data_IF_886712480256
#
_entry.id   IF_886712480256
#
_cell.length_a   1.000
_cell.length_b   1.000
_cell.length_c   1.000
_cell.angle_alpha   90.00
_cell.angle_beta   90.00
_cell.angle_gamma   90.00
#
_symmetry.space_group_name_H-M   'P 1'
#
loop_
_entity.id
_entity.type
_entity.pdbx_description
1 polymer ?
#
# COMPACT_ATOMS: atom_id res chain seq x y z
N UNK A 1 -13.75 56.20 54.01
CA UNK A 1 -12.78 56.22 53.57
C UNK A 1 -11.67 57.25 53.72
N UNK A 2 -11.25 57.56 54.65
CA UNK A 2 -10.26 58.99 54.67
C UNK A 2 -9.25 58.89 53.47
N UNK A 3 -9.66 60.10 52.63
CA UNK A 3 -9.05 60.35 51.44
C UNK A 3 -7.43 60.96 51.70
N UNK A 4 -6.43 60.05 51.40
CA UNK A 4 -5.33 60.87 51.27
C UNK A 4 -4.65 62.11 50.04
N UNK A 5 -4.14 62.75 51.15
CA UNK A 5 -3.66 64.23 50.37
C UNK A 5 -3.32 63.34 49.07
N UNK A 6 -3.40 64.19 47.95
CA UNK A 6 -2.45 64.45 46.25
C UNK A 6 -0.90 63.91 46.17
N UNK A 7 -0.26 64.86 47.08
CA UNK A 7 0.92 64.86 47.62
C UNK A 7 1.76 62.82 47.61
N UNK A 8 1.34 62.46 48.39
CA UNK A 8 0.80 60.88 48.76
C UNK A 8 0.93 60.06 47.45
N UNK A 9 0.22 60.45 46.65
CA UNK A 9 -0.31 60.05 45.08
C UNK A 9 1.23 59.85 44.19
N UNK A 10 1.48 61.46 44.28
CA UNK A 10 2.57 61.92 43.03
C UNK A 10 3.73 61.62 43.92
N UNK A 11 4.27 61.14 45.16
CA UNK A 11 5.64 60.30 45.56
C UNK A 11 5.51 58.83 45.04
N UNK A 12 4.40 58.08 45.51
CA UNK A 12 4.74 57.22 44.42
C UNK A 12 4.81 56.96 43.18
N UNK A 13 4.31 58.12 42.09
CA UNK A 13 4.20 57.95 40.60
C UNK A 13 6.13 58.22 40.40
N UNK A 14 6.46 59.36 41.28
CA UNK A 14 8.34 59.20 41.13
C UNK A 14 9.33 57.80 41.74
N UNK A 15 8.53 57.14 42.31
CA UNK A 15 8.98 55.99 43.23
C UNK A 15 8.03 54.64 41.90
N UNK A 16 7.78 55.00 40.88
CA UNK A 16 7.13 54.00 40.21
C UNK A 16 6.70 52.66 40.68
N UNK A 17 5.37 52.89 41.58
CA UNK A 17 4.83 52.05 42.60
C UNK A 17 3.43 52.03 42.81
N UNK A 18 2.46 53.06 41.61
CA UNK A 18 1.44 53.52 41.70
C UNK A 18 0.66 52.32 40.52
N UNK A 19 -0.72 52.23 40.85
CA UNK A 19 -1.84 51.74 39.94
C UNK A 19 -2.60 52.41 38.70
N UNK A 20 -2.68 52.01 37.73
CA UNK A 20 -3.21 52.87 36.76
C UNK A 20 -4.01 53.75 36.84
N UNK A 21 -5.42 53.31 38.08
CA UNK A 21 -6.14 54.62 38.13
C UNK A 21 -5.70 55.60 39.35
N UNK A 22 -4.43 55.28 39.96
CA UNK A 22 -3.91 56.18 40.65
C UNK A 22 -3.50 57.43 39.52
N UNK A 23 -2.80 56.82 38.83
CA UNK A 23 -2.41 57.55 37.63
C UNK A 23 -2.74 58.20 36.66
N UNK A 24 -4.07 58.00 36.29
CA UNK A 24 -5.26 59.02 35.29
C UNK A 24 -5.93 59.67 36.82
N UNK A 25 -6.51 59.18 37.83
CA UNK A 25 -6.56 60.70 38.73
C UNK A 25 -5.59 61.88 39.49
N UNK A 26 -4.28 61.64 39.02
CA UNK A 26 -3.33 62.65 39.11
C UNK A 26 -3.38 63.46 37.77
N UNK A 27 -3.43 62.63 37.03
CA UNK A 27 -3.52 63.49 35.52
C UNK A 27 -4.78 64.52 35.23
N UNK A 28 -6.05 63.56 35.41
CA UNK A 28 -7.37 64.53 35.45
C UNK A 28 -7.06 65.42 36.59
N UNK A 29 -6.48 65.83 37.72
CA UNK A 29 -6.56 66.66 38.19
C UNK A 29 -5.63 67.91 38.77
N UNK A 30 -4.12 67.55 37.99
CA UNK A 30 -3.46 68.05 37.74
C UNK A 30 -4.02 69.08 35.97
N UNK A 31 -4.59 68.18 35.54
CA UNK A 31 -5.26 69.17 33.97
C UNK A 31 -5.94 69.82 34.73
N UNK A 32 -7.20 69.90 35.38
CA UNK A 32 -8.45 70.42 35.74
C UNK A 32 -7.67 72.00 36.62
N UNK A 33 -6.78 71.56 37.23
CA UNK A 33 -5.84 72.57 38.30
C UNK A 33 -4.79 73.42 37.57
N UNK A 34 -4.15 72.93 36.22
CA UNK A 34 -3.20 73.97 35.46
C UNK A 34 -4.24 74.74 34.27
N UNK A 35 -5.47 74.69 33.87
CA UNK A 35 -6.73 75.49 33.19
C UNK A 35 -7.52 76.43 33.82
N UNK A 36 -7.45 76.22 35.26
CA UNK A 36 -8.24 77.29 36.26
C UNK A 36 -7.65 78.42 36.71
N UNK A 37 -8.38 79.51 37.18
CA UNK A 37 -8.00 81.07 37.22
C UNK A 37 -7.37 80.38 38.73
N UNK A 38 -7.29 79.44 39.56
CA UNK A 38 -7.00 79.54 41.04
C UNK A 38 -5.30 78.50 40.99
N UNK A 39 -4.35 79.22 40.24
CA UNK A 39 -2.64 78.72 40.60
C UNK A 39 -2.41 79.27 41.95
N UNK A 40 -2.10 78.06 42.98
CA UNK A 40 -1.34 78.81 44.29
C UNK A 40 0.10 78.65 43.95
N UNK A 41 0.57 79.49 43.84
CA UNK A 41 2.06 79.67 44.04
C UNK A 41 2.83 79.17 45.06
N UNK A 42 1.70 79.31 46.72
CA UNK A 42 2.68 78.84 47.46
C UNK A 42 2.50 77.20 47.58
N UNK A 43 1.73 76.75 47.11
CA UNK A 43 1.67 75.33 46.32
C UNK A 43 2.66 74.67 45.63
N UNK A 44 2.54 75.34 44.38
CA UNK A 44 3.04 74.50 43.20
C UNK A 44 4.36 75.15 42.57
N UNK A 45 4.63 76.11 42.93
CA UNK A 45 5.68 77.34 42.86
C UNK A 45 5.31 78.36 41.51
N UNK A 46 5.97 79.02 40.96
CA UNK A 46 5.99 79.91 40.03
C UNK A 46 5.69 79.32 38.78
N UNK A 47 4.83 79.71 38.26
CA UNK A 47 3.81 79.33 37.08
C UNK A 47 4.31 78.50 35.74
N UNK A 48 5.43 80.20 35.78
CA UNK A 48 6.12 79.94 34.68
C UNK A 48 7.72 79.37 34.53
N UNK A 49 8.04 79.01 35.56
CA UNK A 49 8.73 78.65 35.76
C UNK A 49 9.15 76.51 35.98
N UNK A 50 8.08 76.11 36.49
CA UNK A 50 7.01 74.90 36.51
C UNK A 50 6.78 74.40 34.59
N UNK A 51 6.12 75.44 34.47
CA UNK A 51 5.97 75.22 32.72
C UNK A 51 6.89 75.22 32.00
N UNK A 52 7.91 76.39 32.19
CA UNK A 52 9.13 75.63 31.56
C UNK A 52 10.02 74.67 31.80
N UNK A 53 10.26 74.24 32.83
CA UNK A 53 10.56 72.89 33.48
C UNK A 53 10.11 71.38 32.70
N UNK A 54 8.55 71.47 32.40
CA UNK A 54 7.65 70.45 31.68
C UNK A 54 8.11 70.59 30.69
N UNK A 55 7.96 71.67 29.54
CA UNK A 55 8.45 71.68 28.57
C UNK A 55 9.70 71.45 27.98
N UNK A 56 10.69 71.75 28.70
CA UNK A 56 12.02 71.34 28.71
C UNK A 56 12.09 69.73 28.75
N UNK A 57 11.34 69.05 29.53
CA UNK A 57 11.30 67.45 29.66
C UNK A 57 10.41 67.14 28.28
N UNK A 58 9.80 67.74 28.30
CA UNK A 58 8.60 67.28 26.55
C UNK A 58 9.42 67.59 25.52
N UNK A 59 10.69 68.60 25.21
CA UNK A 59 11.62 69.13 24.34
C UNK A 59 12.88 67.85 24.20
N UNK A 60 12.99 67.84 25.46
CA UNK A 60 14.37 66.50 25.74
C UNK A 60 14.23 65.04 25.41
N UNK A 61 12.99 64.59 25.44
CA UNK A 61 12.25 63.75 25.04
C UNK A 61 12.00 62.99 23.68
N UNK A 62 11.88 64.52 22.66
CA UNK A 62 11.12 64.35 21.59
C UNK A 62 12.03 64.76 20.07
N UNK A 63 13.83 65.01 20.92
CA UNK A 63 14.89 65.34 19.82
C UNK A 63 16.31 63.97 20.29
N UNK A 64 15.68 63.07 20.83
CA UNK A 64 16.71 61.74 20.63
C UNK A 64 16.57 60.56 19.71
N UNK A 65 16.22 61.29 18.60
CA UNK A 65 15.79 60.09 17.62
C UNK A 65 16.14 60.65 15.73
N UNK A 66 17.32 60.93 15.67
CA UNK A 66 17.62 61.62 14.22
C UNK A 66 19.17 61.18 13.74
N UNK A 67 20.05 60.40 14.47
CA UNK A 67 20.85 60.11 13.76
C UNK A 67 21.59 58.85 13.59
N UNK A 68 20.47 57.67 14.19
CA UNK A 68 20.60 56.03 14.22
C UNK A 68 19.50 56.15 12.61
N UNK A 69 18.76 56.89 12.58
CA UNK A 69 17.12 56.28 11.52
C UNK A 69 18.18 56.41 9.72
N UNK A 70 19.08 57.49 9.59
CA UNK A 70 19.58 57.63 7.90
C UNK A 70 20.52 56.24 7.49
N UNK A 71 21.22 55.58 8.90
CA UNK A 71 22.35 54.85 8.42
C UNK A 71 21.34 53.32 8.00
N UNK A 72 20.36 53.14 9.01
CA UNK A 72 19.50 52.07 9.18
C UNK A 72 19.08 52.37 7.67
N UNK A 73 18.17 53.20 6.82
CA UNK A 73 17.84 53.67 5.66
C UNK A 73 17.92 53.18 4.39
N UNK A 74 19.47 53.53 4.58
CA UNK A 74 20.84 53.03 3.91
C UNK A 74 20.85 51.83 3.93
N UNK A 75 20.92 51.15 4.92
CA UNK A 75 21.29 49.53 5.02
C UNK A 75 19.71 48.76 4.75
N UNK A 76 18.55 49.45 4.55
CA UNK A 76 17.33 48.88 4.26
C UNK A 76 17.19 49.06 2.73
N UNK A 77 17.70 50.19 2.00
CA UNK A 77 17.71 50.68 0.80
C UNK A 77 18.97 49.67 0.22
N UNK A 78 19.93 49.54 0.35
CA UNK A 78 20.60 48.69 0.12
C UNK A 78 20.30 46.98 0.27
N UNK A 79 19.46 46.71 1.31
CA UNK A 79 18.98 45.29 1.24
C UNK A 79 18.07 45.23 0.44
N UNK A 80 16.88 46.01 0.17
CA UNK A 80 15.74 46.12 -0.82
C UNK A 80 16.06 46.19 -2.17
N UNK A 81 17.44 47.13 -2.81
CA UNK A 81 18.05 46.62 -3.72
C UNK A 81 19.05 45.29 -4.21
N UNK A 82 19.24 44.67 -3.24
CA UNK A 82 19.64 43.31 -3.23
C UNK A 82 18.86 42.24 -3.12
N UNK A 83 17.64 42.27 -2.69
CA UNK A 83 16.68 41.85 -2.75
C UNK A 83 15.73 41.89 -4.34
N UNK A 84 16.08 43.16 -4.57
CA UNK A 84 15.08 43.30 -6.20
C UNK A 84 16.45 42.88 -7.18
N UNK A 85 17.54 43.02 -6.89
CA UNK A 85 18.40 42.76 -8.27
C UNK A 85 19.12 40.67 -7.63
N UNK A 86 18.67 40.17 -6.46
CA UNK A 86 18.54 38.85 -6.82
C UNK A 86 16.99 38.44 -7.16
N UNK A 87 15.97 39.11 -7.60
CA UNK A 87 14.84 39.08 -7.77
C UNK A 87 15.00 38.86 -9.51
N UNK A 88 15.54 40.09 -10.13
CA UNK A 88 15.79 40.54 -11.06
C UNK A 88 17.09 39.25 -11.61
N UNK A 89 17.99 38.65 -11.11
CA UNK A 89 18.45 37.44 -11.49
C UNK A 89 17.97 36.25 -11.45
N UNK A 90 17.26 36.42 -10.47
CA UNK A 90 16.67 34.94 -10.39
C UNK A 90 15.24 34.82 -11.56
N UNK A 91 15.18 35.74 -12.52
CA UNK A 91 13.68 35.69 -13.17
C UNK A 91 14.87 36.00 -14.47
N UNK A 92 16.17 36.45 -14.97
CA UNK A 92 16.58 35.91 -15.83
C UNK A 92 17.34 34.74 -16.09
N UNK A 93 17.43 33.82 -14.96
CA UNK A 93 17.23 32.25 -15.15
C UNK A 93 15.87 31.96 -15.75
N UNK A 94 16.01 31.21 -17.45
CA UNK A 94 14.91 30.41 -17.67
C UNK A 94 14.52 29.49 -16.44
N UNK A 95 13.31 29.40 -15.85
CA UNK A 95 12.38 28.92 -15.38
C UNK A 95 11.86 27.44 -16.09
N UNK A 96 13.06 26.70 -16.43
CA UNK A 96 13.01 25.34 -16.70
C UNK A 96 12.33 24.89 -15.54
N UNK A 97 11.24 25.26 -14.98
CA UNK A 97 10.19 24.96 -14.66
C UNK A 97 9.33 23.74 -16.08
N UNK A 98 10.28 23.17 -17.03
CA UNK A 98 10.32 21.99 -17.46
C UNK A 98 9.38 21.16 -15.92
N UNK A 99 7.96 21.00 -15.74
CA UNK A 99 7.26 20.13 -15.17
C UNK A 99 8.30 18.50 -15.35
N UNK A 100 9.49 18.07 -14.40
CA UNK A 100 9.21 16.91 -14.56
C UNK A 100 7.71 16.37 -13.95
N UNK A 101 7.40 16.00 -15.78
CA UNK A 101 6.92 14.74 -15.74
C UNK A 101 7.36 13.72 -15.14
N UNK A 102 7.55 13.52 -13.63
CA UNK A 102 6.81 12.07 -13.44
C UNK A 102 6.45 11.29 -14.23
N UNK A 103 6.78 11.36 -15.19
CA UNK A 103 6.83 10.11 -16.13
C UNK A 103 6.12 9.17 -15.37
N UNK A 104 4.79 9.48 -15.26
CA UNK A 104 3.55 8.35 -14.66
C UNK A 104 3.70 6.81 -15.86
N UNK A 105 5.00 6.44 -14.74
CA UNK A 105 5.29 4.66 -15.61
C UNK A 105 4.35 3.96 -15.10
N UNK A 106 3.26 3.33 -16.00
CA UNK A 106 2.50 2.62 -15.46
C UNK A 106 2.43 1.71 -14.56
N UNK A 107 1.88 2.48 -13.08
CA UNK A 107 2.22 1.67 -12.15
C UNK A 107 1.83 0.21 -11.74
N UNK A 108 2.66 -0.66 -11.98
CA UNK A 108 2.29 -1.80 -11.45
C UNK A 108 1.79 -2.34 -10.23
N UNK A 109 0.55 -2.25 -10.47
CA UNK A 109 -0.91 -2.77 -9.86
C UNK A 109 -0.66 -3.41 -9.27
N UNK A 110 -1.25 -3.60 -7.80
CA UNK A 110 -1.23 -5.33 -7.13
C UNK A 110 -2.34 -5.71 -7.92
N UNK A 111 -2.32 -7.24 -8.07
CA UNK A 111 -3.09 -7.82 -8.80
C UNK A 111 -4.62 -7.74 -8.23
N UNK A 112 -5.67 -8.07 -8.35
CA UNK A 112 -6.98 -8.10 -8.51
C UNK A 112 -7.74 -9.18 -9.15
N UNK A 113 -9.04 -9.52 -8.48
CA UNK A 113 -9.82 -10.80 -8.78
C UNK A 113 -10.41 -11.01 -9.74
N UNK A 114 -9.80 -11.49 -10.94
CA UNK A 114 -10.13 -11.58 -12.16
C UNK A 114 -9.87 -12.56 -12.70
N UNK A 115 -10.80 -12.76 -13.42
CA UNK A 115 -10.65 -14.66 -14.37
C UNK A 115 -11.82 -14.17 -16.03
N UNK A 116 -11.40 -15.26 -16.62
CA UNK A 116 -12.26 -15.59 -17.85
C UNK A 116 -12.91 -17.13 -17.65
N UNK A 117 -14.08 -17.18 -18.00
CA UNK A 117 -14.29 -18.44 -18.05
C UNK A 117 -15.77 -18.96 -19.13
N UNK A 118 -14.77 -19.50 -19.70
CA UNK A 118 -15.17 -20.26 -21.15
C UNK A 118 -15.68 -21.42 -21.02
N UNK A 119 -17.45 -21.70 -21.40
CA UNK A 119 -18.19 -22.70 -20.99
C UNK A 119 -18.20 -23.64 -22.42
N UNK A 120 -18.21 -24.98 -22.41
CA UNK A 120 -18.02 -26.15 -23.49
C UNK A 120 -19.55 -25.97 -24.14
N UNK A 121 -20.18 -24.83 -24.34
CA UNK A 121 -20.61 -24.71 -25.82
C UNK A 121 -20.06 -23.53 -26.43
N UNK A 122 -18.94 -22.99 -25.71
CA UNK A 122 -17.68 -21.79 -26.25
C UNK A 122 -18.67 -20.37 -26.19
N UNK A 123 -18.91 -20.50 -25.37
CA UNK A 123 -19.73 -18.78 -24.49
C UNK A 123 -18.41 -18.62 -23.92
N UNK A 124 -17.76 -17.26 -23.75
CA UNK A 124 -16.56 -16.76 -23.15
C UNK A 124 -17.63 -15.68 -21.86
N UNK A 125 -17.13 -16.23 -20.60
CA UNK A 125 -17.90 -15.05 -19.61
C UNK A 125 -16.83 -14.36 -18.96
N UNK A 126 -16.68 -13.08 -19.41
CA UNK A 126 -15.78 -12.14 -18.71
C UNK A 126 -16.11 -12.18 -16.69
N UNK A 127 -15.34 -12.55 -15.61
CA UNK A 127 -16.09 -12.38 -14.45
C UNK A 127 -15.96 -10.59 -13.99
N UNK A 128 -15.58 -10.31 -14.88
CA UNK A 128 -15.20 -8.85 -13.73
C UNK A 128 -16.35 -8.02 -14.05
N UNK A 129 -17.49 -8.35 -15.12
CA UNK A 129 -18.38 -7.92 -15.34
C UNK A 129 -19.80 -8.07 -14.47
N UNK A 130 -19.61 -9.54 -14.11
CA UNK A 130 -20.69 -10.19 -13.49
C UNK A 130 -20.16 -9.68 -11.88
N UNK A 131 -21.38 -8.90 -11.78
CA UNK A 131 -21.11 -8.61 -10.32
C UNK A 131 -22.18 -9.57 -9.26
N UNK A 132 -21.76 -8.80 -8.23
CA UNK A 132 -22.23 -9.58 -7.09
C UNK A 132 -23.75 -9.45 -6.87
N UNK A 133 -24.45 -11.42 -6.41
CA UNK A 133 -25.45 -11.48 -6.73
C UNK A 133 -25.93 -11.87 -8.11
N UNK A 134 -25.11 -11.59 -8.96
CA UNK A 134 -25.84 -12.01 -10.58
C UNK A 134 -25.86 -13.52 -10.97
N UNK A 135 -26.49 -13.94 -11.87
CA UNK A 135 -26.68 -15.13 -12.38
C UNK A 135 -26.84 -15.37 -13.63
N UNK A 136 -25.59 -15.90 -14.13
CA UNK A 136 -25.34 -16.06 -16.09
C UNK A 136 -26.16 -17.37 -16.37
N UNK A 137 -27.26 -17.73 -16.71
CA UNK A 137 -27.83 -18.81 -17.53
C UNK A 137 -28.02 -18.93 -18.33
N UNK A 138 -27.47 -20.10 -19.17
CA UNK A 138 -27.64 -20.27 -20.47
C UNK A 138 -27.29 -22.06 -21.39
N UNK A 139 -27.97 -23.09 -21.91
CA UNK A 139 -27.82 -24.07 -22.32
C UNK A 139 -27.29 -24.98 -20.79
N UNK A 140 -28.39 -24.55 -20.03
CA UNK A 140 -28.27 -25.59 -18.83
C UNK A 140 -27.07 -24.96 -17.98
N UNK A 141 -26.10 -24.28 -18.54
CA UNK A 141 -24.96 -23.73 -17.35
C UNK A 141 -25.57 -22.76 -16.73
N UNK A 142 -25.16 -22.88 -15.31
CA UNK A 142 -25.74 -21.84 -14.44
C UNK A 142 -24.20 -21.30 -13.61
N UNK A 143 -23.76 -19.70 -13.80
CA UNK A 143 -23.40 -19.60 -13.02
C UNK A 143 -23.77 -18.30 -12.37
N UNK A 144 -22.91 -18.31 -11.16
CA UNK A 144 -23.52 -17.13 -9.73
C UNK A 144 -22.59 -16.52 -9.11
N UNK A 145 -22.25 -15.44 -9.36
CA UNK A 145 -21.44 -14.81 -8.34
C UNK A 145 -22.01 -14.64 -7.06
N UNK A 146 -21.67 -15.37 -6.19
CA UNK A 146 -22.20 -15.20 -4.57
C UNK A 146 -21.64 -13.80 -4.13
N UNK A 147 -21.80 -13.58 -2.33
CA UNK A 147 -21.76 -12.32 -1.88
C UNK A 147 -20.27 -12.39 -1.29
N UNK A 148 -19.54 -13.92 -1.85
CA UNK A 148 -18.20 -13.34 -1.34
C UNK A 148 -17.55 -13.43 -2.06
N UNK A 149 -17.96 -12.92 -3.73
CA UNK A 149 -17.08 -12.92 -4.34
C UNK A 149 -16.81 -14.46 -5.63
N UNK A 150 -16.98 -15.21 -4.59
CA UNK A 150 -16.84 -16.48 -4.93
C UNK A 150 -17.93 -17.00 -6.43
N UNK A 151 -17.31 -17.89 -7.43
CA UNK A 151 -18.06 -18.62 -8.12
C UNK A 151 -18.87 -19.61 -8.20
N UNK A 152 -19.97 -20.10 -7.99
CA UNK A 152 -20.97 -20.78 -7.59
C UNK A 152 -21.00 -21.46 -9.47
N UNK A 153 -20.50 -22.89 -9.40
CA UNK A 153 -20.80 -23.55 -10.72
C UNK A 153 -21.76 -24.42 -10.48
N UNK A 154 -22.97 -24.58 -11.84
CA UNK A 154 -23.49 -26.03 -11.90
C UNK A 154 -23.88 -26.12 -12.92
N UNK A 155 -24.35 -27.38 -13.16
CA UNK A 155 -25.12 -27.76 -14.61
C UNK A 155 -26.48 -28.75 -14.98
N UNK A 156 -27.19 -28.00 -15.46
CA UNK A 156 -28.97 -28.10 -15.11
C UNK A 156 -29.86 -28.86 -15.90
N UNK A 157 -29.00 -29.71 -16.90
CA UNK A 157 -29.27 -30.21 -18.42
C UNK A 157 -29.56 -31.55 -17.96
N UNK A 158 -30.72 -32.08 -18.22
CA UNK A 158 -31.37 -33.53 -17.89
C UNK A 158 -31.14 -34.39 -19.24
N UNK A 159 -30.45 -34.02 -20.16
CA UNK A 159 -30.63 -34.55 -21.33
C UNK A 159 -29.44 -35.63 -21.14
N UNK A 160 -29.70 -36.54 -21.72
CA UNK A 160 -28.06 -38.02 -20.71
C UNK A 160 -27.70 -37.89 -22.25
N UNK A 161 -26.75 -36.81 -22.56
CA UNK A 161 -25.91 -36.56 -23.79
C UNK A 161 -24.43 -36.75 -22.84
N UNK A 162 -24.02 -38.12 -22.78
CA UNK A 162 -22.39 -38.43 -22.41
C UNK A 162 -21.45 -37.66 -22.63
N UNK A 163 -21.51 -36.50 -23.67
CA UNK A 163 -20.98 -35.99 -23.77
C UNK A 163 -20.49 -34.81 -22.53
N UNK A 164 -19.95 -34.96 -22.12
CA UNK A 164 -19.66 -33.72 -21.03
C UNK A 164 -18.68 -32.83 -21.84
N UNK A 165 -19.27 -31.46 -22.01
CA UNK A 165 -18.39 -30.83 -22.47
C UNK A 165 -17.41 -30.01 -21.16
N UNK A 166 -16.32 -30.08 -21.92
CA UNK A 166 -14.79 -28.97 -20.89
C UNK A 166 -15.52 -27.38 -21.28
N UNK A 167 -15.40 -27.20 -19.56
CA UNK A 167 -15.18 -25.52 -19.36
C UNK A 167 -13.95 -25.32 -18.76
N UNK A 168 -13.71 -24.21 -19.32
CA UNK A 168 -12.39 -23.79 -18.45
C UNK A 168 -12.36 -22.07 -17.65
N UNK A 169 -11.84 -22.26 -16.41
CA UNK A 169 -11.56 -20.81 -16.32
C UNK A 169 -9.99 -20.83 -15.69
N UNK A 170 -9.90 -19.28 -16.39
CA UNK A 170 -8.19 -18.97 -16.00
C UNK A 170 -8.24 -17.68 -16.02
N UNK A 171 -7.36 -17.62 -14.64
CA UNK A 171 -7.17 -16.11 -14.35
C UNK A 171 -5.56 -15.44 -15.15
N UNK A 172 -6.05 -14.59 -15.58
CA UNK A 172 -4.52 -13.51 -16.14
C UNK A 172 -3.50 -13.36 -15.47
N UNK A 173 -2.34 -13.03 -16.05
CA UNK A 173 -0.91 -12.60 -14.89
C UNK A 173 -1.96 -11.45 -14.06
N UNK A 174 -1.52 -11.28 -12.76
CA UNK A 174 -2.04 -10.35 -11.90
C UNK A 174 -3.33 -10.77 -11.47
N UNK A 175 -4.42 -11.75 -11.87
CA UNK A 175 -5.18 -12.34 -11.92
C UNK A 175 -5.84 -13.37 -10.68
N UNK A 176 -6.55 -13.43 -10.19
CA UNK A 176 -6.46 -14.42 -8.81
C UNK A 176 -8.48 -14.54 -8.80
N UNK A 177 -9.04 -15.85 -8.61
CA UNK A 177 -10.03 -16.24 -8.73
C UNK A 177 -10.40 -17.67 -7.70
N UNK A 178 -11.80 -17.60 -7.22
CA UNK A 178 -12.22 -18.60 -6.70
C UNK A 178 -13.36 -19.41 -7.14
N UNK A 179 -13.91 -20.57 -7.19
CA UNK A 179 -15.05 -21.56 -8.06
C UNK A 179 -15.05 -22.80 -6.71
N UNK A 180 -16.68 -22.48 -6.76
CA UNK A 180 -17.39 -23.69 -6.15
C UNK A 180 -17.66 -24.43 -7.37
N UNK A 181 -17.27 -25.96 -7.10
CA UNK A 181 -17.89 -26.50 -8.65
C UNK A 181 -19.01 -27.56 -7.88
N UNK A 182 -19.57 -28.51 -9.15
CA UNK A 182 -20.98 -28.70 -9.15
C UNK A 182 -20.78 -29.91 -7.78
N UNK A 183 -20.04 -30.11 -7.33
CA UNK A 183 -19.77 -31.52 -6.26
C UNK A 183 -19.24 -30.60 -5.06
N UNK A 184 -19.18 -29.57 -4.75
CA UNK A 184 -19.27 -28.70 -3.94
C UNK A 184 -17.86 -28.36 -3.39
N UNK A 185 -16.43 -28.41 -4.22
CA UNK A 185 -15.39 -28.61 -4.08
C UNK A 185 -14.88 -27.20 -4.50
N UNK A 186 -14.23 -26.53 -3.16
CA UNK A 186 -13.64 -24.85 -3.61
C UNK A 186 -12.41 -25.09 -3.98
N UNK A 187 -11.89 -24.09 -5.61
CA UNK A 187 -10.65 -24.10 -5.88
C UNK A 187 -10.74 -22.78 -5.87
N UNK A 188 -9.62 -22.54 -5.51
CA UNK A 188 -8.55 -21.38 -5.80
C UNK A 188 -7.44 -21.26 -7.12
N UNK A 189 -8.07 -20.43 -7.70
CA UNK A 189 -6.76 -19.98 -9.05
C UNK A 189 -5.48 -19.00 -8.58
N UNK A 190 -4.58 -19.08 -8.69
CA UNK A 190 -3.56 -18.51 -8.54
C UNK A 190 -3.15 -17.36 -9.86
N UNK A 191 -1.86 -16.24 -9.68
CA UNK A 191 -2.33 -15.36 -10.72
C UNK A 191 -1.53 -16.35 -12.65
N UNK A 192 -1.91 -16.59 -13.70
CA UNK A 192 -1.67 -17.11 -14.58
C UNK A 192 -1.84 -18.81 -14.70
N UNK A 193 -3.11 -18.82 -14.00
CA UNK A 193 -3.27 -20.32 -13.44
C UNK A 193 -4.71 -20.94 -14.65
N UNK A 194 -5.01 -21.79 -14.48
CA UNK A 194 -6.28 -22.29 -15.20
C UNK A 194 -6.60 -23.82 -14.42
N UNK A 195 -8.10 -24.01 -14.45
CA UNK A 195 -8.90 -25.03 -14.42
C UNK A 195 -9.82 -25.58 -15.70
N UNK A 196 -9.48 -26.54 -16.10
CA UNK A 196 -10.74 -27.53 -16.99
C UNK A 196 -11.13 -28.28 -16.22
N UNK A 197 -12.53 -28.28 -16.36
CA UNK A 197 -13.37 -29.08 -15.91
C UNK A 197 -14.75 -29.44 -16.14
N UNK A 198 -15.18 -30.89 -16.13
CA UNK A 198 -16.21 -30.76 -17.04
C UNK A 198 -17.40 -30.51 -16.71
N UNK A 199 -18.42 -30.36 -17.65
CA UNK A 199 -19.83 -29.77 -17.16
C UNK A 199 -20.51 -30.49 -15.84
N UNK A 200 -20.22 -31.67 -15.96
CA UNK A 200 -20.70 -32.66 -14.97
C UNK A 200 -19.53 -33.72 -14.73
N UNK A 201 -19.52 -33.97 -13.41
CA UNK A 201 -18.57 -35.12 -12.94
C UNK A 201 -19.07 -36.56 -13.52
N UNK A 202 -18.27 -37.47 -13.70
CA UNK A 202 -18.84 -38.96 -13.96
C UNK A 202 -19.14 -39.63 -12.55
N UNK A 203 -19.82 -40.60 -12.90
CA UNK A 203 -19.85 -41.15 -12.14
C UNK A 203 -19.31 -42.04 -11.45
N UNK A 204 -18.25 -42.34 -11.42
CA UNK A 204 -17.14 -42.98 -10.97
C UNK A 204 -15.93 -42.16 -10.41
N UNK A 205 -16.06 -40.85 -10.95
CA UNK A 205 -14.70 -40.19 -10.36
C UNK A 205 -14.72 -38.52 -11.25
N UNK A 206 -14.67 -37.91 -10.08
CA UNK A 206 -14.14 -36.38 -10.68
C UNK A 206 -12.74 -35.44 -11.29
N UNK A 207 -12.62 -35.80 -12.56
CA UNK A 207 -11.53 -35.47 -13.17
C UNK A 207 -11.55 -33.94 -13.31
N UNK A 208 -10.77 -32.64 -13.16
CA UNK A 208 -10.22 -31.82 -13.72
C UNK A 208 -8.57 -31.88 -14.03
N UNK A 209 -8.43 -30.78 -15.19
CA UNK A 209 -7.19 -30.24 -15.70
C UNK A 209 -6.81 -29.21 -14.97
N UNK A 210 -5.37 -29.09 -14.33
CA UNK A 210 -4.75 -27.88 -13.90
C UNK A 210 -3.43 -27.66 -14.18
N UNK A 211 -2.97 -26.05 -14.18
CA UNK A 211 -2.19 -25.42 -14.58
C UNK A 211 -1.62 -24.10 -13.87
N UNK A 212 -0.74 -23.61 -13.55
CA UNK A 212 -0.29 -22.46 -12.92
C UNK A 212 -0.26 -22.70 -11.10
N UNK A 213 -0.57 -22.34 -10.39
CA UNK A 213 -0.99 -22.41 -8.65
C UNK A 213 -2.11 -22.73 -8.52
N UNK A 214 -3.06 -23.40 -8.23
CA UNK A 214 -4.59 -24.07 -7.16
C UNK A 214 -4.10 -24.30 -6.08
N UNK A 215 -5.08 -23.71 -5.34
CA UNK A 215 -5.40 -24.49 -3.79
C UNK A 215 -6.96 -24.78 -4.03
N UNK A 216 -6.87 -26.20 -3.47
CA UNK A 216 -7.90 -27.04 -3.57
C UNK A 216 -8.43 -27.37 -2.01
N UNK A 217 -10.09 -27.37 -2.06
CA UNK A 217 -10.24 -27.55 -1.21
C UNK A 217 -11.81 -28.61 -1.27
N UNK A 218 -11.03 -30.19 -1.61
CA UNK A 218 -11.96 -30.88 -2.02
C UNK A 218 -13.29 -31.94 -1.24
N UNK A 219 -14.24 -31.59 -1.86
CA UNK A 219 -15.58 -32.06 -1.24
C UNK A 219 -15.06 -33.49 -0.73
N UNK A 220 -15.28 -34.21 0.71
CA UNK A 220 -15.43 -35.04 1.03
C UNK A 220 -16.38 -36.18 -0.09
N UNK A 221 -15.66 -37.22 -0.44
CA UNK A 221 -16.61 -38.21 -1.72
C UNK A 221 -15.53 -39.60 -1.54
N UNK A 222 -15.89 -40.35 -1.18
CA UNK A 222 -15.30 -41.99 -1.17
C UNK A 222 -15.55 -42.94 -2.46
N UNK A 223 -16.59 -42.37 -2.54
CA UNK A 223 -17.28 -43.82 -3.90
C UNK A 223 -16.22 -42.95 -5.18
N UNK A 224 -16.21 -41.68 -5.09
CA UNK A 224 -16.09 -40.85 -6.73
C UNK A 224 -14.44 -39.87 -6.07
N UNK A 225 -13.24 -40.74 -6.18
CA UNK A 225 -12.72 -40.25 -6.07
C UNK A 225 -12.30 -38.59 -7.00
N UNK A 226 -11.34 -38.11 -6.56
CA UNK A 226 -10.69 -36.60 -7.29
C UNK A 226 -9.94 -36.55 -8.00
N UNK A 227 -9.26 -36.63 -8.88
CA UNK A 227 -8.47 -36.38 -10.16
C UNK A 227 -7.64 -34.95 -10.05
N UNK A 228 -6.81 -34.51 -9.99
CA UNK A 228 -6.01 -33.47 -10.90
C UNK A 228 -5.37 -33.63 -11.54
N UNK A 229 -5.17 -33.55 -12.77
CA UNK A 229 -3.80 -33.79 -13.66
C UNK A 229 -3.36 -32.72 -14.26
N UNK A 230 -2.05 -32.72 -14.12
CA UNK A 230 -0.98 -31.54 -14.12
C UNK A 230 0.45 -32.37 -14.50
N UNK A 231 1.01 -31.40 -15.52
CA UNK A 231 2.35 -32.07 -16.36
C UNK A 231 2.47 -33.29 -15.74
N UNK A 232 1.86 -34.10 -16.75
CA UNK A 232 2.31 -35.45 -16.89
C UNK A 232 1.91 -36.15 -15.60
N UNK A 233 1.74 -35.80 -14.59
CA UNK A 233 1.04 -36.55 -13.25
C UNK A 233 -0.01 -36.22 -12.59
N UNK A 234 -0.89 -36.87 -12.15
CA UNK A 234 -2.37 -37.24 -11.43
C UNK A 234 -2.18 -37.12 -10.11
N UNK A 235 -2.90 -36.35 -9.21
CA UNK A 235 -3.12 -36.29 -8.00
C UNK A 235 -4.36 -36.62 -7.55
N UNK A 236 -4.38 -37.90 -6.60
CA UNK A 236 -5.68 -38.62 -6.48
C UNK A 236 -5.68 -37.88 -5.06
N UNK A 237 -7.43 -38.10 -4.88
CA UNK A 237 -7.80 -37.42 -3.59
C UNK A 237 -9.11 -37.73 -3.07
N UNK A 238 -9.56 -38.09 -1.88
CA UNK A 238 -11.09 -38.61 -1.54
C UNK A 238 -11.77 -37.46 -0.90
N UNK A 239 -11.22 -36.13 -0.22
CA UNK A 239 -11.46 -35.29 0.51
C UNK A 239 -10.60 -34.57 1.45
N UNK A 240 -9.57 -33.66 0.71
CA UNK A 240 -8.18 -33.20 0.96
C UNK A 240 -8.41 -31.86 0.94
N UNK A 241 -7.44 -31.14 1.49
CA UNK A 241 -7.23 -29.60 1.29
C UNK A 241 -5.71 -29.84 0.83
N UNK A 242 -5.52 -29.25 -0.05
CA UNK A 242 -3.89 -29.36 -0.76
C UNK A 242 -3.09 -28.16 -1.33
N UNK A 243 -2.38 -27.78 -2.34
CA UNK A 243 -2.09 -26.80 -3.07
C UNK A 243 -1.19 -27.43 -4.23
N UNK A 244 -1.23 -27.06 -5.58
CA UNK A 244 -0.55 -27.75 -6.26
C UNK A 244 0.01 -26.44 -7.08
N UNK A 245 1.14 -26.61 -7.20
CA UNK A 245 2.12 -25.30 -8.44
C UNK A 245 2.68 -25.80 -9.43
N UNK A 246 1.96 -26.03 -10.61
CA UNK A 246 2.58 -26.46 -11.55
C UNK A 246 2.72 -25.39 -13.36
N UNK A 247 3.19 -24.37 -12.69
CA UNK A 247 3.61 -23.28 -13.75
C UNK A 247 4.20 -23.62 -15.00
N UNK A 248 4.00 -22.85 -16.06
CA UNK A 248 5.04 -23.11 -17.55
C UNK A 248 5.60 -22.21 -17.67
N UNK A 249 5.67 -20.94 -17.25
CA UNK A 249 6.06 -19.67 -17.21
C UNK A 249 7.61 -19.39 -17.29
N UNK A 250 8.02 -18.19 -17.93
CA UNK A 250 9.99 -18.34 -17.79
C UNK A 250 10.19 -18.56 -15.89
N UNK A 251 9.47 -18.32 -15.34
CA UNK A 251 9.87 -18.28 -13.69
C UNK A 251 9.21 -19.75 -13.09
N UNK A 252 8.88 -20.51 -14.03
CA UNK A 252 8.79 -22.21 -13.57
C UNK A 252 9.92 -22.75 -12.43
N UNK A 253 9.16 -23.12 -11.44
CA UNK A 253 10.17 -24.35 -10.99
C UNK A 253 9.37 -25.95 -11.09
N UNK A 254 10.12 -26.75 -10.85
CA UNK A 254 9.49 -28.09 -10.65
C UNK A 254 7.82 -28.10 -10.06
N UNK A 255 7.00 -29.23 -10.76
CA UNK A 255 6.11 -29.05 -10.19
C UNK A 255 5.39 -29.20 -8.71
N UNK A 256 4.75 -29.04 -8.12
CA UNK A 256 4.60 -29.65 -6.56
C UNK A 256 3.17 -29.64 -6.23
N UNK A 257 3.15 -30.85 -4.94
CA UNK A 257 1.97 -30.69 -4.20
C UNK A 257 2.14 -30.80 -3.20
N UNK A 258 1.33 -29.40 -2.53
CA UNK A 258 1.49 -29.46 -1.13
C UNK A 258 0.47 -29.56 -0.06
N UNK A 259 0.38 -31.23 0.72
CA UNK A 259 -0.83 -31.01 1.46
C UNK A 259 -0.82 -31.25 2.80
N UNK A 260 -2.11 -29.86 2.79
CA UNK A 260 -2.22 -29.26 4.10
C UNK A 260 -3.21 -30.05 4.77
N UNK A 261 -4.39 -31.42 4.59
CA UNK A 261 -5.13 -31.96 5.35
C UNK A 261 -5.71 -33.24 4.59
N UNK A 262 -6.22 -34.16 5.16
CA UNK A 262 -6.50 -35.32 4.50
C UNK A 262 -5.34 -36.33 3.92
N UNK A 263 -5.50 -36.65 2.97
CA UNK A 263 -4.49 -37.50 1.96
C UNK A 263 -4.40 -37.36 0.65
N UNK A 264 -3.33 -37.70 0.05
CA UNK A 264 -2.82 -37.55 -1.38
C UNK A 264 -2.06 -38.37 -2.00
N UNK A 265 -2.83 -38.94 -3.03
CA UNK A 265 -1.63 -39.93 -3.66
C UNK A 265 -1.22 -39.35 -5.36
N UNK A 266 -0.10 -39.08 -5.50
CA UNK A 266 0.62 -38.59 -6.43
C UNK A 266 1.33 -39.90 -7.71
N UNK A 267 0.58 -39.40 -8.94
CA UNK A 267 0.70 -40.71 -9.73
C UNK A 267 1.72 -40.12 -10.96
N UNK A 268 2.71 -41.06 -11.14
CA UNK A 268 3.80 -40.01 -11.98
C UNK A 268 4.15 -41.65 -12.90
N UNK A 269 3.24 -41.89 -14.07
CA UNK A 269 3.29 -43.11 -14.86
C UNK A 269 2.69 -44.03 -13.86
N UNK A 270 3.87 -45.52 -13.76
CA UNK A 270 3.15 -46.24 -12.68
C UNK A 270 4.01 -46.17 -11.37
N UNK A 271 4.63 -45.04 -11.25
CA UNK A 271 5.20 -44.61 -9.58
C UNK A 271 4.12 -44.21 -9.01
N UNK A 272 3.46 -44.52 -8.05
CA UNK A 272 2.65 -44.22 -6.77
C UNK A 272 3.32 -43.76 -5.48
N UNK A 273 3.11 -42.67 -4.81
CA UNK A 273 3.15 -41.74 -3.80
C UNK A 273 2.27 -41.37 -2.99
N UNK A 274 2.26 -41.67 -1.70
CA UNK A 274 1.01 -41.19 -0.74
C UNK A 274 2.19 -40.04 0.33
N UNK A 275 1.59 -38.92 0.37
CA UNK A 275 1.80 -37.65 0.75
C UNK A 275 0.64 -37.92 2.26
N UNK A 276 1.43 -37.12 3.37
CA UNK A 276 1.19 -37.11 4.59
C UNK A 276 0.69 -35.60 4.69
N UNK A 277 -0.34 -34.72 5.94
CA UNK A 277 -0.05 -33.55 5.98
C UNK A 277 1.50 -32.93 6.53
N UNK A 278 1.53 -31.34 6.07
CA UNK A 278 2.68 -30.92 6.04
C UNK A 278 3.76 -31.38 5.37
N UNK A 279 3.92 -32.27 4.20
CA UNK A 279 4.55 -32.79 3.51
C UNK A 279 4.41 -32.30 2.00
N UNK A 280 5.31 -31.95 0.91
CA UNK A 280 5.23 -31.42 0.20
C UNK A 280 5.76 -32.28 -1.36
N UNK A 281 5.50 -33.13 -2.22
CA UNK A 281 6.13 -33.57 -3.18
C UNK A 281 6.27 -32.60 -4.31
N UNK A 282 7.75 -32.92 -4.56
CA UNK A 282 8.30 -32.28 -5.50
C UNK A 282 8.49 -33.00 -6.96
N UNK A 283 7.74 -33.00 -8.03
CA UNK A 283 7.57 -33.76 -9.17
C UNK A 283 8.79 -32.96 -9.99
N UNK A 284 10.18 -33.69 -9.97
CA UNK A 284 11.73 -33.57 -11.11
C UNK A 284 11.44 -34.73 -12.38
N UNK A 285 12.50 -34.05 -12.79
CA UNK A 285 12.47 -35.58 -14.51
C UNK A 285 13.15 -36.31 -13.55
N UNK A 286 13.86 -36.59 -12.27
CA UNK A 286 14.40 -38.10 -11.55
C UNK A 286 13.52 -38.65 -11.16
N UNK A 287 12.02 -38.00 -10.87
CA UNK A 287 10.64 -38.54 -10.12
C UNK A 287 10.29 -37.79 -8.62
N UNK A 288 9.44 -38.38 -7.81
CA UNK A 288 9.06 -37.47 -6.95
C UNK A 288 9.68 -37.73 -5.48
N UNK A 289 10.25 -36.43 -5.23
CA UNK A 289 10.58 -36.15 -3.93
C UNK A 289 9.92 -35.40 -2.81
N UNK A 290 9.71 -36.10 -1.62
CA UNK A 290 8.77 -35.40 -0.74
C UNK A 290 9.67 -34.96 0.35
N UNK A 291 9.38 -33.50 0.57
CA UNK A 291 9.77 -33.13 1.66
C UNK A 291 9.05 -31.94 2.70
N UNK A 292 9.28 -31.68 4.12
CA UNK A 292 8.87 -30.87 4.77
C UNK A 292 8.22 -29.49 3.84
N UNK A 293 7.40 -28.56 4.43
CA UNK A 293 7.17 -27.53 3.94
C UNK A 293 6.55 -26.67 4.90
N UNK A 294 5.86 -25.14 4.90
CA UNK A 294 6.10 -24.34 6.01
C UNK A 294 4.49 -24.03 5.74
N UNK A 295 3.54 -24.48 5.75
CA UNK A 295 1.93 -24.67 5.60
C UNK A 295 1.82 -23.22 5.14
N UNK A 296 1.91 -22.00 5.76
CA UNK A 296 1.43 -20.72 6.45
C UNK A 296 1.94 -19.64 4.49
N UNK A 297 3.54 -20.35 4.90
CA UNK A 297 3.99 -19.67 3.58
C UNK A 297 3.60 -20.24 2.37
N UNK A 298 2.87 -21.27 2.12
CA UNK A 298 2.68 -22.35 1.06
C UNK A 298 1.55 -21.62 0.08
N UNK A 299 0.86 -21.09 1.20
CA UNK A 299 -0.96 -21.22 0.86
C UNK A 299 -1.33 -19.48 1.41
N UNK A 300 -0.30 -18.52 1.88
CA UNK A 300 -0.37 -17.38 2.33
C UNK A 300 -1.04 -16.48 0.74
N UNK A 301 -1.18 -16.87 -0.45
CA UNK A 301 -1.39 -16.43 -1.23
C UNK A 301 -2.50 -16.40 -1.68
N UNK A 302 -3.52 -17.24 -1.37
CA UNK A 302 -5.25 -17.70 -0.81
C UNK A 302 -5.32 -16.54 0.00
N UNK A 303 -5.10 -16.05 1.02
CA UNK A 303 -4.96 -15.16 1.95
C UNK A 303 -4.37 -13.83 1.60
N UNK A 304 -4.14 -13.18 0.92
CA UNK A 304 -3.63 -12.11 0.12
C UNK A 304 -2.00 -11.47 0.92
N UNK A 305 -1.54 -12.73 1.32
CA UNK A 305 0.22 -12.03 1.21
C UNK A 305 0.97 -12.98 0.53
N UNK A 306 2.01 -12.16 0.28
CA UNK A 306 3.12 -13.05 0.26
C UNK A 306 4.09 -13.20 1.82
N UNK A 307 4.17 -14.76 1.89
CA UNK A 307 5.32 -15.11 3.46
C UNK A 307 6.03 -15.48 2.66
N UNK A 308 7.47 -15.19 2.34
CA UNK A 308 8.29 -16.16 2.00
C UNK A 308 9.27 -16.61 3.97
N UNK A 309 9.82 -17.73 3.86
CA UNK A 309 10.58 -18.20 4.66
C UNK A 309 11.43 -18.81 4.11
N UNK A 310 12.78 -19.09 4.18
CA UNK A 310 14.23 -18.94 3.26
C UNK A 310 14.33 -19.71 1.86
N UNK A 311 13.71 -18.41 1.42
CA UNK A 311 13.64 -18.55 -0.24
C UNK A 311 14.33 -17.83 -0.77
N UNK A 312 15.22 -18.68 -1.78
CA UNK A 312 15.89 -17.69 -3.13
C UNK A 312 15.46 -16.43 -3.74
N UNK A 313 15.70 -15.17 -4.29
CA UNK A 313 15.03 -14.04 -4.64
C UNK A 313 14.42 -14.59 -5.95
N UNK A 314 15.11 -14.94 -6.85
CA UNK A 314 14.53 -15.72 -8.29
C UNK A 314 13.25 -16.18 -7.95
N UNK A 315 12.94 -17.25 -6.95
CA UNK A 315 11.16 -17.78 -6.33
C UNK A 315 10.81 -16.68 -6.14
N UNK A 316 11.22 -15.61 -5.15
CA UNK A 316 10.47 -14.40 -4.74
C UNK A 316 9.88 -13.72 -5.94
N UNK A 317 10.49 -12.91 -6.63
CA UNK A 317 10.85 -12.23 -7.83
C UNK A 317 9.33 -13.15 -8.61
N UNK A 318 10.07 -14.48 -9.11
CA UNK A 318 8.54 -14.63 -9.76
C UNK A 318 7.63 -14.81 -9.32
N UNK A 319 7.32 -14.78 -8.10
CA UNK A 319 5.90 -14.64 -7.43
C UNK A 319 5.40 -13.15 -7.40
N UNK A 320 6.13 -12.48 -7.41
CA UNK A 320 5.94 -10.92 -7.41
C UNK A 320 5.66 -10.90 -8.81
N UNK A 321 6.65 -11.37 -9.92
CA UNK A 321 6.30 -10.74 -11.24
C UNK A 321 4.76 -11.28 -11.79
N UNK A 322 4.77 -12.50 -11.18
CA UNK A 322 2.91 -13.27 -11.24
C UNK A 322 2.12 -12.15 -11.01
N UNK A 323 2.08 -11.98 -9.99
CA UNK A 323 1.02 -11.05 -9.12
C UNK A 323 0.53 -9.43 -9.55
N UNK A 324 1.87 -8.72 -9.80
CA UNK A 324 1.72 -7.65 -10.75
C UNK A 324 1.96 -7.38 -11.99
N UNK A 325 2.54 -8.59 -12.84
CA UNK A 325 2.53 -8.64 -13.98
C UNK A 325 3.71 -7.73 -14.42
N UNK A 326 4.71 -7.75 -13.56
CA UNK A 326 6.30 -7.40 -13.97
C UNK A 326 7.32 -8.20 -14.52
N UNK A 327 7.97 -7.97 -15.74
CA UNK A 327 9.53 -8.23 -16.03
C UNK A 327 10.43 -8.02 -15.20
N UNK A 328 11.19 -9.04 -14.94
CA UNK A 328 12.37 -9.23 -14.28
C UNK A 328 13.46 -9.36 -14.59
N UNK A 329 14.75 -8.84 -14.55
CA UNK A 329 16.22 -8.70 -15.19
C UNK A 329 17.15 -8.55 -13.58
N UNK A 330 17.70 -9.89 -13.73
CA UNK A 330 18.49 -9.43 -12.74
C UNK A 330 20.45 -9.21 -13.21
N UNK A 331 21.20 -8.13 -12.88
CA UNK A 331 22.26 -7.59 -13.48
C UNK A 331 23.23 -8.52 -12.22
N UNK A 332 23.94 -9.20 -13.36
CA UNK A 332 25.14 -9.76 -12.85
C UNK A 332 24.56 -11.43 -12.23
N UNK A 333 25.66 -11.94 -11.45
CA UNK A 333 25.85 -13.18 -11.34
C UNK A 333 25.47 -13.57 -9.73
N UNK A 334 25.30 -14.82 -9.18
CA UNK A 334 25.60 -15.15 -7.97
C UNK A 334 24.07 -15.05 -7.34
N UNK A 335 22.85 -14.92 -7.91
CA UNK A 335 21.23 -14.85 -7.45
C UNK A 335 20.96 -16.05 -6.52
N UNK A 336 21.93 -16.90 -6.71
CA UNK A 336 21.46 -18.32 -5.88
C UNK A 336 22.20 -18.92 -4.69
N UNK A 337 22.79 -17.68 -4.02
CA UNK A 337 23.75 -17.82 -2.77
C UNK A 337 22.51 -17.57 -1.89
N UNK A 338 21.87 -16.43 -1.68
CA UNK A 338 21.18 -16.21 -0.02
C UNK A 338 19.75 -16.81 -0.27
N UNK A 339 19.11 -16.50 1.01
CA UNK A 339 17.77 -16.81 1.08
C UNK A 339 17.18 -15.42 2.21
N UNK A 340 15.95 -15.96 1.67
CA UNK A 340 15.16 -14.28 2.30
C UNK A 340 13.91 -14.59 2.87
N UNK A 341 13.44 -14.12 4.18
CA UNK A 341 12.58 -14.51 5.49
C UNK A 341 11.77 -13.27 5.13
N UNK A 342 10.52 -13.13 4.75
CA UNK A 342 9.29 -11.81 4.64
C UNK A 342 8.39 -12.12 4.81
N UNK A 343 7.33 -11.21 4.69
CA UNK A 343 6.00 -11.28 5.22
C UNK A 343 5.69 -9.81 4.59
N UNK A 344 4.83 -9.83 3.18
CA UNK A 344 4.10 -8.37 3.07
C UNK A 344 3.23 -8.58 2.26
N UNK A 345 1.94 -7.63 2.40
CA UNK A 345 0.60 -7.79 1.74
C UNK A 345 0.54 -8.00 0.14
N UNK A 346 -0.26 -8.81 -0.76
CA UNK A 346 -0.51 -8.38 -2.08
C UNK A 346 -1.14 -7.17 -2.47
N UNK A 347 -1.74 -6.63 -1.85
CA UNK A 347 -2.60 -5.58 -1.93
C UNK A 347 -1.50 -3.94 -1.42
N UNK A 348 -0.54 -4.01 -1.44
CA UNK A 348 1.01 -2.98 -1.22
C UNK A 348 0.88 -2.93 -2.58
N UNK A 349 1.20 -1.26 -2.65
CA UNK A 349 2.17 -1.15 -3.91
C UNK A 349 3.28 -1.74 -4.33
N UNK A 350 3.65 -2.19 -5.88
CA UNK A 350 5.13 -2.87 -5.94
C UNK A 350 6.49 -2.05 -5.34
N UNK A 351 6.23 -0.65 -5.16
CA UNK A 351 7.87 0.23 -4.15
C UNK A 351 7.55 -0.25 -2.70
N UNK A 352 6.83 -0.67 -2.50
CA UNK A 352 6.42 -0.52 -1.25
C UNK A 352 7.04 -1.86 -0.60
N UNK A 353 6.64 -3.20 -1.20
CA UNK A 353 7.01 -4.80 -1.92
C UNK A 353 8.17 -4.65 -1.82
N UNK A 354 8.85 -4.09 -3.14
CA UNK A 354 10.46 -3.91 -3.05
C UNK A 354 11.35 -3.11 -1.93
N UNK A 355 11.03 -2.02 -1.03
CA UNK A 355 10.97 -1.69 -0.22
C UNK A 355 11.55 -2.28 1.04
N UNK A 356 10.34 -3.44 1.18
CA UNK A 356 11.07 -4.33 1.93
C UNK A 356 11.64 -5.53 2.18
N UNK A 357 11.97 -5.33 0.75
CA UNK A 357 13.20 -6.31 0.66
C UNK A 357 14.50 -5.75 0.52
N UNK A 358 14.15 -4.64 -0.16
CA UNK A 358 15.66 -4.10 0.25
C UNK A 358 16.34 -3.56 1.31
N UNK A 359 15.24 -3.52 2.75
CA UNK A 359 15.51 -3.92 4.02
C UNK A 359 16.38 -4.65 4.45
N UNK A 360 16.51 -5.94 3.79
CA UNK A 360 17.52 -7.10 3.60
C UNK A 360 18.92 -7.23 3.53
N UNK A 361 19.10 -5.34 2.93
CA UNK A 361 20.48 -4.66 2.65
C UNK A 361 21.27 -5.82 1.60
N UNK A 362 20.57 -6.55 0.92
CA UNK A 362 21.19 -7.86 -0.17
C UNK A 362 20.96 -7.40 -1.92
N UNK A 363 19.53 -6.66 -1.99
CA UNK A 363 19.16 -6.69 -3.16
C UNK A 363 19.32 -4.96 -3.14
N UNK A 364 18.84 -4.56 -4.35
CA UNK A 364 18.40 -3.31 -4.51
C UNK A 364 17.41 -3.35 -6.07
N UNK A 365 16.76 -2.39 -6.09
CA UNK A 365 15.99 -2.60 -7.20
C UNK A 365 15.55 -1.28 -7.88
N UNK A 366 15.37 -1.06 -9.27
CA UNK A 366 15.34 -0.48 -10.08
C UNK A 366 14.40 -0.58 -10.50
N UNK A 367 13.33 0.08 -10.64
CA UNK A 367 12.12 0.20 -11.76
C UNK A 367 11.62 1.05 -12.86
N UNK A 368 11.33 0.50 -13.87
CA UNK A 368 10.90 1.03 -14.63
C UNK A 368 10.28 0.67 -15.81
N UNK A 369 8.61 1.57 -15.94
CA UNK A 369 7.56 1.04 -16.04
C UNK A 369 7.40 -0.15 -15.71
N UNK A 370 7.06 -1.54 -16.51
CA UNK A 370 6.92 -2.93 -16.21
C UNK A 370 7.82 -3.40 -15.67
N UNK A 371 9.23 -2.94 -16.21
CA UNK A 371 10.44 -3.70 -15.44
C UNK A 371 11.20 -3.35 -14.47
N UNK A 372 11.57 -4.51 -13.76
CA UNK A 372 12.61 -4.71 -12.52
C UNK A 372 13.24 -4.96 -12.57
N UNK A 373 14.42 -4.22 -12.31
CA UNK A 373 16.10 -4.61 -12.64
C UNK A 373 16.54 -4.96 -11.21
N UNK A 374 16.56 -6.09 -10.38
CA UNK A 374 17.91 -6.63 -9.28
C UNK A 374 19.03 -6.64 -9.44
N UNK A 375 19.54 -5.76 -8.86
CA UNK A 375 21.03 -5.42 -8.44
C UNK A 375 21.22 -5.95 -7.37
N UNK A 376 22.47 -6.90 -7.24
CA UNK A 376 23.29 -7.28 -6.08
C UNK A 376 23.71 -5.95 -5.17
N UNK A 377 23.67 -6.10 -4.02
CA UNK A 377 24.32 -5.39 -3.06
C UNK A 377 25.36 -6.24 -2.63
N UNK A 378 26.83 -6.74 -3.07
CA UNK A 378 27.43 -7.46 -3.15
C UNK A 378 28.74 -6.42 -2.36
N UNK A 379 28.89 -6.37 -0.72
CA UNK A 379 30.23 -5.75 -0.17
C UNK A 379 31.30 -6.90 -0.47
#
# INVERSE_FOLDING_TARGET
>A
MERKPIRHYIEKIFLNKQTKEEEDLVDQHFLESFDSERWDENKWGFREETERRIMRGVYRDVHRSKVYFLKQIWLYAAAVAAVILLSLWLWQYPNDGGQRQVKRTAYLSPGKDIALLELGDGTQLDLNNLKEGEKYEKSGFVVLKNQNGDLEYTYENTENTFQSKKNTLKTPVGGRYSIVLADGTKVWLNAGSSLVFPSNFATDQRMVEASGEVYFEVAKDKARPFIVRSKGFDVRVLGTVFNLSAYEDKWAKEPSVALVEGSVEIIVGHVKSMLKPGHKAVVGSEGVTVKTFDVESEIAWKDNYFIFKNRNIKDIMGRIARWYDAEIIYAGDGWDQKNYTVKMSRHQNIEEVLSILELTKSVKFKMEERRITVYNISK
#
